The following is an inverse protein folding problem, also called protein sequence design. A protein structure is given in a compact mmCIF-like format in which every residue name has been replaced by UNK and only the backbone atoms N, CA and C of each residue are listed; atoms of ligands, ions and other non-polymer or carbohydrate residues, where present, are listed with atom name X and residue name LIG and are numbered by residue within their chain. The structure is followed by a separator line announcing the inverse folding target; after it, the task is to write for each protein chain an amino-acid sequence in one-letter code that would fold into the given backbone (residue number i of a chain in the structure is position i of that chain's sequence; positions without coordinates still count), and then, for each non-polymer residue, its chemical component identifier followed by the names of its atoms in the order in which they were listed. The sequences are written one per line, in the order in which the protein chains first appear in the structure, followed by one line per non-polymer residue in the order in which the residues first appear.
data_IF_892714504021
#
_entry.id   IF_892714504021
#
_cell.length_a   1.000
_cell.length_b   1.000
_cell.length_c   1.000
_cell.angle_alpha   90.00
_cell.angle_beta   90.00
_cell.angle_gamma   90.00
#
_symmetry.space_group_name_H-M   'P 1'
#
loop_
_entity.id
_entity.type
_entity.pdbx_description
1 polymer ?
#
# COMPACT_ATOMS: atom_id res chain seq x y z
N UNK A 1 -33.85 -10.56 21.22
CA UNK A 1 -32.84 -11.86 20.56
C UNK A 1 -32.10 -11.73 19.22
N UNK A 2 -32.48 -10.51 18.63
CA UNK A 2 -31.65 -10.11 17.50
C UNK A 2 -30.01 -9.56 18.19
N UNK A 3 -29.89 -8.91 19.59
CA UNK A 3 -28.61 -8.84 20.32
C UNK A 3 -27.82 -10.12 20.49
N UNK A 4 -28.00 -10.79 20.69
CA UNK A 4 -27.60 -12.10 21.03
C UNK A 4 -26.90 -13.12 20.01
N UNK A 5 -27.33 -12.86 18.76
CA UNK A 5 -27.02 -13.56 17.49
C UNK A 5 -25.57 -12.98 17.26
N UNK A 6 -25.72 -11.24 16.59
CA UNK A 6 -24.37 -10.96 16.43
C UNK A 6 -23.34 -11.23 17.17
N UNK A 7 -23.32 -11.07 18.67
CA UNK A 7 -22.24 -11.71 19.63
C UNK A 7 -22.17 -13.08 19.53
N UNK A 8 -22.94 -14.01 19.28
CA UNK A 8 -22.55 -15.52 18.91
C UNK A 8 -21.53 -15.53 17.60
N UNK A 9 -22.06 -14.60 16.54
CA UNK A 9 -21.14 -14.91 15.11
C UNK A 9 -19.48 -13.99 15.36
N UNK A 10 -19.11 -13.44 16.02
CA UNK A 10 -17.90 -12.52 16.48
C UNK A 10 -16.83 -13.39 17.20
N UNK A 11 -17.68 -14.87 17.86
CA UNK A 11 -17.00 -15.85 18.48
C UNK A 11 -16.65 -17.09 17.35
N UNK A 12 -17.16 -17.27 16.68
CA UNK A 12 -16.61 -18.25 15.57
C UNK A 12 -15.35 -17.77 15.04
N UNK A 13 -14.24 -18.83 14.75
CA UNK A 13 -12.89 -18.59 14.03
C UNK A 13 -13.49 -17.94 12.78
N UNK A 14 -12.62 -16.50 12.14
CA UNK A 14 -13.07 -15.64 11.32
C UNK A 14 -12.42 -16.80 10.45
N UNK A 15 -13.34 -16.68 8.85
CA UNK A 15 -12.81 -17.84 8.01
C UNK A 15 -11.14 -17.37 7.49
N UNK A 16 -10.98 -16.18 7.89
CA UNK A 16 -10.10 -15.70 6.83
C UNK A 16 -8.24 -16.10 7.66
N UNK A 17 -8.74 -16.38 9.33
CA UNK A 17 -7.73 -16.57 10.39
C UNK A 17 -6.71 -16.81 9.73
N UNK A 18 -6.58 -18.18 9.22
CA UNK A 18 -5.63 -18.64 8.73
C UNK A 18 -5.22 -18.05 7.51
N UNK A 19 -5.55 -17.71 6.53
CA UNK A 19 -4.83 -16.69 5.19
C UNK A 19 -4.48 -15.36 6.01
N UNK A 20 -4.47 -14.69 6.90
CA UNK A 20 -3.81 -13.97 8.45
C UNK A 20 -2.70 -14.59 8.50
N UNK A 21 -2.97 -15.70 8.82
CA UNK A 21 -1.46 -16.60 9.65
C UNK A 21 -0.41 -16.78 8.64
N UNK A 22 -1.31 -16.83 7.49
CA UNK A 22 0.07 -17.21 6.21
C UNK A 22 0.58 -16.35 5.61
N UNK A 23 -0.56 -15.21 5.44
CA UNK A 23 0.21 -13.75 5.15
C UNK A 23 0.98 -13.31 6.34
N UNK A 24 1.05 -13.28 7.74
CA UNK A 24 1.92 -12.84 8.58
C UNK A 24 3.14 -13.41 8.86
N UNK A 25 3.81 -14.54 7.93
CA UNK A 25 4.85 -15.03 8.30
C UNK A 25 5.64 -14.24 6.77
N UNK A 26 5.14 -13.25 5.87
CA UNK A 26 5.70 -12.58 4.90
C UNK A 26 6.55 -11.28 5.87
N UNK A 27 7.99 -10.99 5.23
CA UNK A 27 8.92 -10.41 5.91
C UNK A 27 8.10 -8.54 5.35
N UNK A 28 7.04 -8.89 4.38
CA UNK A 28 6.70 -7.10 4.21
C UNK A 28 5.18 -6.97 4.72
N UNK A 29 5.03 -8.05 5.23
CA UNK A 29 3.45 -7.54 6.15
C UNK A 29 2.95 -6.26 6.85
N UNK A 30 3.93 -5.98 7.68
CA UNK A 30 3.76 -4.63 8.27
C UNK A 30 3.74 -3.45 7.54
N UNK A 31 3.78 -4.12 6.46
CA UNK A 31 3.65 -2.50 5.15
C UNK A 31 2.26 -2.71 5.00
N UNK A 32 1.34 -3.62 5.13
CA UNK A 32 0.11 -3.83 3.89
C UNK A 32 -1.19 -4.70 5.34
N UNK A 33 -0.86 -4.31 6.27
CA UNK A 33 -1.20 -5.19 7.05
C UNK A 33 -2.59 -4.61 7.20
N UNK A 34 -2.81 -3.26 7.53
CA UNK A 34 -4.12 -2.79 7.50
C UNK A 34 -5.05 -3.23 6.11
N UNK A 35 -4.28 -2.79 5.04
CA UNK A 35 -5.28 -3.65 3.83
C UNK A 35 -5.73 -4.77 3.45
N UNK A 36 -4.74 -5.79 4.22
CA UNK A 36 -5.10 -7.01 4.08
C UNK A 36 -5.83 -7.23 5.14
N UNK A 37 -5.92 -6.96 6.23
CA UNK A 37 -7.16 -6.89 7.25
C UNK A 37 -8.50 -5.99 6.72
N UNK A 38 -8.63 -5.41 6.31
CA UNK A 38 -9.59 -5.04 6.08
C UNK A 38 -9.94 -5.76 4.81
N UNK A 39 -9.83 -6.57 3.82
CA UNK A 39 -9.95 -7.18 2.68
C UNK A 39 -10.36 -8.25 3.20
N UNK A 40 -9.38 -8.91 4.08
CA UNK A 40 -10.17 -9.89 4.74
C UNK A 40 -11.00 -10.17 5.80
N UNK A 41 -11.72 -9.08 6.82
CA UNK A 41 -13.26 -8.74 6.99
C UNK A 41 -13.88 -8.47 5.96
N UNK A 42 -13.60 -8.17 4.87
CA UNK A 42 -14.88 -8.24 3.44
C UNK A 42 -15.35 -9.84 3.27
N UNK A 43 -14.15 -10.72 3.18
CA UNK A 43 -14.46 -11.71 3.11
C UNK A 43 -15.11 -12.48 4.07
N UNK A 44 -14.55 -12.35 5.04
CA UNK A 44 -15.57 -12.78 6.82
C UNK A 44 -17.05 -12.31 6.30
N UNK A 45 -17.72 -11.14 6.04
CA UNK A 45 -18.90 -10.81 5.93
C UNK A 45 -19.22 -10.99 4.68
N UNK A 46 -18.96 -11.72 3.38
CA UNK A 46 -19.66 -12.45 2.66
C UNK A 46 -19.41 -13.84 2.60
N UNK A 47 -18.31 -14.16 3.63
CA UNK A 47 -19.12 -15.94 3.90
C UNK A 47 -20.26 -16.34 4.93
N UNK A 48 -20.30 -15.42 5.74
CA UNK A 48 -21.69 -15.26 6.35
C UNK A 48 -22.60 -15.13 5.47
N UNK A 49 -22.79 -14.17 4.49
CA UNK A 49 -24.17 -14.18 3.46
C UNK A 49 -24.17 -15.35 2.56
N UNK A 50 -22.99 -15.70 2.46
CA UNK A 50 -23.08 -17.04 1.49
C UNK A 50 -23.70 -18.90 2.31
N UNK A 51 -23.01 -18.87 3.52
CA UNK A 51 -23.09 -20.03 4.22
C UNK A 51 -24.88 -19.68 4.95
N UNK A 52 -25.63 -19.00 4.66
CA UNK A 52 -27.01 -18.93 5.55
C UNK A 52 -27.93 -20.14 5.26
N UNK A 53 -27.66 -20.47 3.62
CA UNK A 53 -28.62 -22.20 3.39
C UNK A 53 -28.02 -22.58 3.35
N UNK A 54 -28.03 -24.14 4.14
CA UNK A 54 -27.05 -25.14 3.95
C UNK A 54 -26.34 -25.64 2.89
N UNK A 55 -24.85 -26.03 2.96
CA UNK A 55 -23.94 -25.88 2.29
C UNK A 55 -24.28 -27.10 0.70
N UNK A 56 -24.33 -26.17 -0.19
CA UNK A 56 -25.01 -27.17 -1.56
C UNK A 56 -23.17 -26.78 -1.97
N UNK A 57 -22.61 -27.71 -2.92
CA UNK A 57 -21.75 -27.82 -3.50
C UNK A 57 -21.70 -26.66 -4.44
N UNK A 58 -22.45 -26.06 -5.15
CA UNK A 58 -22.73 -25.07 -6.06
C UNK A 58 -22.23 -23.57 -5.61
N UNK A 59 -21.81 -23.11 -4.28
CA UNK A 59 -21.91 -22.30 -3.66
C UNK A 59 -20.02 -22.21 -3.46
N UNK A 60 -19.55 -23.51 -3.31
CA UNK A 60 -17.95 -22.83 -2.90
C UNK A 60 -17.83 -23.06 -4.66
N UNK A 61 -18.22 -23.79 -5.69
CA UNK A 61 -17.83 -23.51 -7.36
C UNK A 61 -18.07 -21.89 -7.56
N UNK A 62 -19.47 -21.51 -7.06
CA UNK A 62 -19.35 -19.94 -7.16
C UNK A 62 -19.00 -18.86 -6.92
N UNK A 63 -17.85 -19.04 -5.67
CA UNK A 63 -17.27 -17.80 -5.13
C UNK A 63 -15.86 -18.41 -6.17
N UNK A 64 -15.12 -19.41 -6.53
CA UNK A 64 -14.12 -19.70 -7.26
C UNK A 64 -14.22 -19.30 -8.49
N UNK A 65 -15.23 -19.35 -9.21
CA UNK A 65 -15.36 -19.04 -10.39
C UNK A 65 -15.83 -17.69 -10.54
N UNK A 66 -16.41 -17.18 -9.82
CA UNK A 66 -16.70 -15.83 -10.14
C UNK A 66 -15.71 -14.80 -9.70
N UNK A 67 -14.67 -15.38 -8.79
CA UNK A 67 -12.96 -14.62 -8.63
C UNK A 67 -12.47 -14.83 -9.75
N UNK A 68 -12.53 -15.93 -10.82
CA UNK A 68 -11.56 -16.37 -12.15
C UNK A 68 -12.38 -15.33 -13.03
N UNK A 69 -12.96 -15.23 -13.09
CA UNK A 69 -14.01 -14.60 -13.95
C UNK A 69 -14.56 -12.93 -13.85
N UNK A 70 -13.62 -12.34 -12.64
CA UNK A 70 -14.19 -10.82 -11.83
C UNK A 70 -14.30 -9.76 -12.76
N UNK A 71 -13.11 -10.14 -13.60
CA UNK A 71 -13.03 -8.26 -14.39
C UNK A 71 -13.98 -8.70 -15.99
N UNK A 72 -14.18 -10.27 -16.04
CA UNK A 72 -15.75 -10.02 -17.24
C UNK A 72 -16.42 -9.87 -16.94
N UNK A 73 -16.79 -10.77 -15.08
CA UNK A 73 -18.24 -10.05 -14.68
C UNK A 73 -18.28 -8.28 -14.94
N UNK A 74 -16.91 -7.60 -14.40
CA UNK A 74 -17.11 -6.01 -14.43
C UNK A 74 -17.38 -5.47 -15.43
N UNK A 75 -16.86 -6.02 -16.53
CA UNK A 75 -16.96 -5.62 -18.27
C UNK A 75 -18.43 -5.28 -18.72
N UNK A 76 -19.35 -6.50 -18.03
CA UNK A 76 -20.78 -6.83 -18.49
C UNK A 76 -21.35 -6.26 -17.64
N UNK A 77 -21.59 -5.86 -16.72
CA UNK A 77 -21.84 -5.10 -15.15
C UNK A 77 -21.65 -3.72 -15.25
N UNK A 78 -20.89 -3.43 -15.50
CA UNK A 78 -20.43 -1.66 -16.20
C UNK A 78 -21.01 -1.09 -17.49
N UNK A 79 -21.14 -2.22 -18.43
CA UNK A 79 -22.03 -1.71 -19.70
C UNK A 79 -23.41 -2.03 -19.40
N UNK A 80 -24.41 -2.73 -19.01
CA UNK A 80 -25.40 -2.99 -18.69
C UNK A 80 -26.38 -2.17 -17.50
N UNK A 81 -27.16 -1.32 -18.61
CA UNK A 81 -27.71 0.18 -17.98
C UNK A 81 -28.52 -0.35 -17.00
N UNK A 82 -28.86 -2.00 -17.03
CA UNK A 82 -30.21 -2.48 -15.77
C UNK A 82 -29.27 -2.24 -14.71
N UNK A 83 -27.78 -2.66 -14.59
CA UNK A 83 -27.24 -2.85 -13.17
C UNK A 83 -27.27 -4.48 -12.51
N UNK A 84 -27.32 -5.38 -13.41
CA UNK A 84 -27.23 -6.45 -12.51
C UNK A 84 -26.42 -7.41 -12.35
N UNK A 85 -25.61 -7.10 -11.41
CA UNK A 85 -24.11 -7.55 -10.99
C UNK A 85 -24.39 -9.60 -10.56
N UNK A 86 -25.47 -9.14 -10.38
CA UNK A 86 -26.27 -10.93 -9.61
C UNK A 86 -26.59 -11.90 -10.94
N UNK A 87 -26.94 -11.24 -11.67
CA UNK A 87 -27.47 -11.68 -13.22
C UNK A 87 -25.63 -12.43 -13.65
N UNK A 88 -25.14 -11.51 -14.26
CA UNK A 88 -24.07 -11.33 -14.69
C UNK A 88 -22.63 -12.99 -13.80
N UNK A 89 -22.88 -12.13 -12.27
CA UNK A 89 -22.44 -13.68 -11.73
C UNK A 89 -23.11 -15.11 -12.11
N UNK A 90 -24.50 -15.00 -12.04
CA UNK A 90 -24.86 -16.58 -12.04
C UNK A 90 -24.65 -17.06 -13.29
N UNK A 91 -24.91 -16.05 -14.58
CA UNK A 91 -24.30 -16.20 -15.92
C UNK A 91 -22.99 -16.57 -16.47
N UNK A 92 -22.20 -16.20 -15.47
CA UNK A 92 -20.10 -16.68 -15.87
C UNK A 92 -20.10 -17.81 -14.94
N UNK A 93 -20.87 -18.09 -13.98
CA UNK A 93 -20.12 -18.86 -12.78
C UNK A 93 -21.44 -20.06 -13.37
N UNK A 94 -22.57 -20.49 -13.80
CA UNK A 94 -23.62 -21.54 -13.58
C UNK A 94 -24.55 -21.67 -12.77
N UNK A 95 -24.26 -20.78 -12.05
CA UNK A 95 -24.88 -20.91 -10.55
C UNK A 95 -26.32 -20.69 -10.39
N UNK A 96 -27.22 -20.76 -11.80
CA UNK A 96 -28.34 -20.04 -11.41
C UNK A 96 -29.50 -20.19 -10.53
N UNK A 97 -29.16 -21.06 -8.93
CA UNK A 97 -29.85 -21.14 -7.94
C UNK A 97 -29.46 -20.16 -7.41
N UNK A 98 -28.11 -18.93 -6.96
CA UNK A 98 -27.79 -18.63 -6.30
C UNK A 98 -28.97 -16.78 -6.46
N UNK A 99 -28.90 -16.80 -5.26
CA UNK A 99 -29.47 -15.41 -4.04
C UNK A 99 -28.94 -14.09 -4.59
N UNK A 100 -29.72 -13.25 -5.04
CA UNK A 100 -29.03 -11.77 -5.40
C UNK A 100 -27.66 -12.02 -4.73
N UNK A 101 -28.35 -11.89 -3.29
CA UNK A 101 -27.11 -11.39 -2.39
C UNK A 101 -26.13 -12.35 -2.22
N UNK A 102 -26.29 -13.92 -2.32
CA UNK A 102 -25.30 -14.82 -2.51
C UNK A 102 -24.31 -14.42 -3.83
N UNK A 103 -25.14 -13.79 -4.62
CA UNK A 103 -23.95 -13.50 -5.97
C UNK A 103 -23.46 -11.98 -5.93
N UNK A 104 -24.37 -11.28 -5.22
CA UNK A 104 -23.42 -9.89 -5.07
C UNK A 104 -22.31 -10.33 -3.76
N UNK A 105 -22.20 -11.45 -2.56
CA UNK A 105 -21.34 -11.48 -1.57
C UNK A 105 -20.20 -12.14 -2.39
N UNK A 106 -20.34 -13.13 -3.52
CA UNK A 106 -19.50 -13.84 -4.10
C UNK A 106 -18.63 -12.69 -5.09
N UNK A 107 -19.38 -11.85 -5.78
CA UNK A 107 -19.03 -10.64 -6.52
C UNK A 107 -17.76 -9.93 -5.36
N UNK A 108 -18.39 -9.10 -4.52
CA UNK A 108 -17.57 -8.32 -2.99
C UNK A 108 -16.39 -9.55 -2.68
N UNK A 109 -16.18 -10.82 -2.70
CA UNK A 109 -15.11 -11.49 -2.25
C UNK A 109 -14.49 -11.47 -3.19
N UNK A 110 -15.17 -11.90 -4.69
CA UNK A 110 -13.86 -11.91 -5.81
C UNK A 110 -13.07 -10.54 -5.46
N UNK A 111 -13.99 -9.47 -5.35
CA UNK A 111 -12.96 -8.09 -5.56
C UNK A 111 -11.77 -7.98 -4.47
N UNK A 112 -12.06 -8.59 -3.31
CA UNK A 112 -11.54 -8.52 -2.04
C UNK A 112 -10.25 -9.76 -2.13
N UNK A 113 -10.54 -11.19 -2.95
CA UNK A 113 -9.44 -12.17 -2.66
C UNK A 113 -8.70 -11.17 -4.22
N UNK A 114 -8.92 -10.69 -5.27
CA UNK A 114 -7.94 -9.88 -5.98
C UNK A 114 -7.13 -8.72 -5.51
N UNK A 115 -7.58 -7.81 -5.08
CA UNK A 115 -7.08 -7.24 -4.14
C UNK A 115 -6.28 -7.17 -3.09
N UNK A 116 -6.14 -8.36 -2.37
CA UNK A 116 -5.20 -9.56 -1.51
C UNK A 116 -4.24 -9.73 -2.23
N UNK A 117 -4.50 -10.66 -3.37
CA UNK A 117 -3.83 -11.08 -4.46
C UNK A 117 -2.45 -10.06 -5.19
N UNK A 118 -2.86 -9.04 -5.27
CA UNK A 118 -2.30 -7.91 -5.41
C UNK A 118 -0.83 -7.51 -4.71
N UNK A 119 -1.31 -7.11 -3.27
CA UNK A 119 -0.31 -7.05 -2.12
C UNK A 119 0.07 -8.39 -2.07
N UNK A 120 0.24 -9.85 -1.75
CA UNK A 120 0.41 -10.62 -2.02
C UNK A 120 1.83 -10.95 -3.10
N UNK A 121 1.43 -10.60 -4.08
CA UNK A 121 2.08 -10.66 -4.92
C UNK A 121 3.25 -9.85 -5.11
N UNK A 122 3.17 -8.47 -4.98
CA UNK A 122 4.10 -7.54 -4.17
C UNK A 122 5.31 -7.79 -3.39
N UNK A 123 4.56 -8.28 -2.16
CA UNK A 123 5.30 -8.77 -0.76
C UNK A 123 6.25 -9.77 -1.39
N UNK A 124 6.01 -10.59 -2.25
CA UNK A 124 6.67 -11.90 -2.67
C UNK A 124 7.94 -11.54 -3.80
N UNK A 125 7.77 -10.97 -4.44
CA UNK A 125 8.39 -10.29 -5.69
C UNK A 125 9.18 -8.99 -4.60
N UNK A 126 9.13 -8.19 -4.24
CA UNK A 126 9.94 -7.56 -3.02
C UNK A 126 10.68 -8.44 -2.15
N UNK A 127 10.48 -9.28 -1.89
CA UNK A 127 11.39 -9.81 -0.85
C UNK A 127 12.28 -10.64 -1.75
N UNK A 128 11.80 -11.58 -3.14
CA UNK A 128 13.23 -11.98 -4.37
C UNK A 128 13.48 -10.78 -4.90
N UNK A 129 13.57 -9.75 -4.68
CA UNK A 129 14.24 -8.90 -5.77
C UNK A 129 15.39 -8.14 -4.34
N UNK A 130 15.19 -8.10 -3.13
CA UNK A 130 15.67 -7.53 -2.25
C UNK A 130 17.26 -8.88 -2.13
N UNK A 131 17.22 -9.44 -2.38
CA UNK A 131 18.36 -10.45 -2.64
C UNK A 131 19.23 -10.65 -3.97
N UNK A 132 20.30 -10.43 -4.75
CA UNK A 132 21.08 -11.25 -6.17
C UNK A 132 20.92 -12.41 -6.42
N UNK A 133 20.13 -12.65 -7.49
CA UNK A 133 20.19 -13.73 -7.66
C UNK A 133 21.18 -14.81 -7.99
N UNK A 134 20.97 -16.17 -7.38
CA UNK A 134 21.68 -17.40 -6.48
C UNK A 134 22.56 -16.92 -5.08
N UNK A 135 21.66 -15.77 -4.65
CA UNK A 135 22.25 -16.00 -3.13
C UNK A 135 21.67 -16.19 -2.48
N UNK A 136 22.16 -17.07 -1.17
CA UNK A 136 21.62 -18.02 -0.38
C UNK A 136 21.13 -16.88 1.03
N UNK A 137 19.98 -17.18 1.46
CA UNK A 137 19.11 -16.25 2.05
C UNK A 137 19.81 -16.78 3.60
N UNK A 138 20.34 -15.31 4.15
CA UNK A 138 21.15 -15.98 5.43
C UNK A 138 20.12 -16.28 6.19
N UNK A 139 20.57 -17.02 7.15
CA UNK A 139 19.86 -17.33 8.92
C UNK A 139 20.07 -16.17 9.16
N UNK A 140 19.85 -15.11 9.31
CA UNK A 140 19.18 -13.96 9.93
C UNK A 140 18.03 -14.09 10.93
N UNK A 141 17.97 -13.49 12.49
CA UNK A 141 17.11 -12.86 13.12
C UNK A 141 15.77 -12.35 12.33
N UNK A 142 14.54 -12.96 12.65
CA UNK A 142 13.54 -12.73 11.53
C UNK A 142 13.24 -11.27 11.77
N UNK A 143 13.51 -10.50 12.51
CA UNK A 143 13.06 -9.14 13.02
C UNK A 143 14.49 -8.15 11.67
N UNK A 144 15.66 -9.00 11.64
CA UNK A 144 16.59 -8.33 10.84
C UNK A 144 16.31 -8.75 9.63
N UNK A 145 15.72 -9.82 9.18
CA UNK A 145 15.44 -9.82 8.05
C UNK A 145 14.15 -9.55 7.35
N UNK A 146 13.18 -8.98 8.09
CA UNK A 146 11.74 -7.84 7.62
C UNK A 146 12.76 -6.64 7.12
N UNK A 147 13.68 -6.08 8.34
CA UNK A 147 14.22 -4.95 8.25
C UNK A 147 14.89 -4.87 7.08
N UNK A 148 15.42 -5.39 6.58
CA UNK A 148 16.92 -5.81 5.15
C UNK A 148 16.15 -5.63 4.18
N UNK A 149 14.83 -6.95 4.20
CA UNK A 149 13.90 -6.76 3.03
C UNK A 149 12.99 -5.39 2.77
N UNK A 150 12.55 -4.68 3.66
CA UNK A 150 12.11 -3.50 3.76
C UNK A 150 12.67 -2.55 3.61
N UNK A 151 13.97 -1.91 3.60
CA UNK A 151 14.65 -1.35 3.18
C UNK A 151 14.98 -1.20 1.79
N UNK A 152 15.31 -2.68 1.14
CA UNK A 152 15.58 -2.83 0.18
C UNK A 152 14.31 -2.36 -1.22
N UNK A 153 13.04 -2.88 -0.29
CA UNK A 153 11.83 -2.86 -1.40
C UNK A 153 11.51 -1.21 -1.76
N UNK A 154 11.17 -1.19 -3.23
CA UNK A 154 11.26 0.05 -4.19
C UNK A 154 9.82 0.72 -3.10
N UNK A 155 9.82 1.88 -2.88
CA UNK A 155 8.25 2.63 -2.70
C UNK A 155 7.46 2.61 -3.82
N UNK A 156 7.86 3.21 -4.57
CA UNK A 156 6.94 3.01 -6.38
C UNK A 156 6.01 1.27 -6.25
N UNK A 157 7.06 0.44 -6.59
CA UNK A 157 6.47 -0.91 -6.51
C UNK A 157 5.03 -0.51 -5.22
N UNK A 158 5.53 -0.40 -4.41
CA UNK A 158 4.33 -0.48 -3.43
C UNK A 158 3.36 0.48 -3.37
N UNK A 159 3.50 1.50 -4.26
CA UNK A 159 2.49 2.31 -4.84
C UNK A 159 1.63 1.90 -5.31
N UNK A 160 2.04 0.90 -6.50
CA UNK A 160 1.40 0.36 -7.84
C UNK A 160 0.68 -0.66 -7.26
N UNK A 161 1.14 -1.52 -5.97
CA UNK A 161 0.25 -2.48 -4.85
C UNK A 161 -0.91 -1.97 -4.52
N UNK A 162 -0.93 -0.45 -3.82
CA UNK A 162 -1.74 -0.10 -3.56
C UNK A 162 -2.70 0.31 -4.33
N UNK A 163 -2.29 0.88 -5.44
CA UNK A 163 -3.30 0.70 -6.56
C UNK A 163 -4.30 0.13 -7.17
N UNK A 164 -3.10 -0.98 -7.24
CA UNK A 164 -4.00 -2.35 -7.93
C UNK A 164 -5.18 -2.49 -6.84
N UNK A 165 -4.73 -2.76 -5.40
CA UNK A 165 -5.59 -2.63 -4.29
C UNK A 165 -6.95 -1.83 -4.10
N UNK A 166 -6.77 -0.58 -4.32
CA UNK A 166 -7.65 -0.19 -4.82
C UNK A 166 -8.60 -0.54 -5.80
N UNK A 167 -8.08 -0.75 -7.03
CA UNK A 167 -8.80 -0.77 -8.40
C UNK A 167 -9.65 -1.87 -8.26
N UNK A 168 -9.26 -3.27 -7.48
CA UNK A 168 -9.81 -4.24 -7.08
C UNK A 168 -11.60 -4.14 -6.64
N UNK A 169 -10.96 -3.23 -5.82
CA UNK A 169 -12.48 -2.70 -4.61
C UNK A 169 -13.20 -1.78 -5.34
N UNK A 170 -12.88 -0.70 -6.09
CA UNK A 170 -13.76 0.25 -7.11
C UNK A 170 -14.87 -0.39 -7.44
N UNK A 171 -15.01 -1.17 -8.01
CA UNK A 171 -16.40 -1.86 -8.76
C UNK A 171 -17.44 -1.81 -7.51
N UNK A 172 -16.70 -2.15 -5.93
CA UNK A 172 -18.20 -2.50 -5.20
C UNK A 172 -18.74 -1.21 -4.83
N UNK A 173 -17.71 0.29 -5.15
CA UNK A 173 -18.43 1.48 -4.50
C UNK A 173 -19.12 1.92 -6.11
N UNK A 174 -18.83 1.55 -7.12
CA UNK A 174 -18.82 2.53 -8.33
C UNK A 174 -20.36 1.65 -9.09
N UNK A 175 -20.20 0.46 -8.81
CA UNK A 175 -21.35 -0.85 -9.57
C UNK A 175 -22.79 -0.37 -8.79
N UNK A 176 -23.47 0.08 -10.10
CA UNK A 176 -25.41 0.73 -9.58
C UNK A 176 -25.60 -0.59 -9.13
N UNK A 177 -25.63 -1.88 -9.17
CA UNK A 177 -26.28 -2.98 -8.70
C UNK A 177 -25.54 -3.06 -7.22
N UNK A 178 -24.60 -2.42 -6.55
CA UNK A 178 -23.90 -2.52 -5.42
C UNK A 178 -24.01 -1.71 -4.80
N UNK A 179 -24.72 -0.47 -4.87
CA UNK A 179 -24.59 0.97 -4.51
C UNK A 179 -25.10 0.86 -3.20
N UNK A 180 -26.22 0.26 -2.97
CA UNK A 180 -26.70 0.30 -2.00
C UNK A 180 -26.52 -1.06 -1.11
N UNK A 181 -25.43 -2.06 -0.84
CA UNK A 181 -24.94 -3.08 -0.63
C UNK A 181 -24.18 -2.17 1.13
N UNK A 182 -24.89 -3.67 1.77
CA UNK A 182 -24.30 -2.78 3.53
C UNK A 182 -23.00 -2.80 3.36
N UNK A 183 -22.22 -3.54 2.69
CA UNK A 183 -20.71 -3.45 2.54
C UNK A 183 -19.37 -2.23 2.34
N UNK A 184 -20.59 -1.47 1.04
CA UNK A 184 -20.02 -0.22 0.48
C UNK A 184 -19.44 0.28 1.02
N UNK A 185 -19.83 0.90 2.16
CA UNK A 185 -19.29 1.83 3.39
C UNK A 185 -18.05 1.57 3.52
N UNK A 186 -17.80 0.41 4.08
CA UNK A 186 -16.90 -0.54 4.50
C UNK A 186 -15.82 -0.26 3.88
N UNK A 187 -16.06 -1.07 2.15
CA UNK A 187 -14.86 -0.80 1.21
C UNK A 187 -14.22 0.75 0.87
N UNK A 188 -15.61 1.72 0.76
CA UNK A 188 -14.77 3.37 0.58
C UNK A 188 -14.44 3.57 1.63
N UNK A 189 -14.31 3.49 3.00
CA UNK A 189 -13.37 3.66 4.45
C UNK A 189 -12.14 2.66 4.03
N UNK A 190 -11.87 1.76 3.40
CA UNK A 190 -10.89 1.02 2.97
C UNK A 190 -9.73 1.45 2.23
N UNK A 191 -10.87 1.89 0.78
CA UNK A 191 -10.13 2.65 0.04
C UNK A 191 -9.55 3.88 0.35
N UNK A 192 -10.39 4.46 1.25
CA UNK A 192 -9.46 5.95 1.63
C UNK A 192 -8.75 5.80 2.94
N UNK A 193 -8.21 4.62 3.43
CA UNK A 193 -7.30 4.59 4.03
C UNK A 193 -5.94 4.19 3.34
N UNK A 194 -6.89 2.99 2.06
CA UNK A 194 -5.70 2.85 1.20
C UNK A 194 -4.87 3.87 0.61
N UNK A 195 -5.39 4.89 -0.40
CA UNK A 195 -5.32 6.28 -0.74
C UNK A 195 -4.29 7.00 0.31
N UNK A 196 -4.83 7.21 1.62
CA UNK A 196 -4.11 8.12 2.64
C UNK A 196 -3.01 7.33 2.78
N UNK A 197 -2.28 6.07 2.98
CA UNK A 197 -1.18 5.36 2.99
C UNK A 197 -0.15 6.08 1.77
N UNK A 198 -0.77 5.54 0.90
CA UNK A 198 -0.04 5.65 -0.85
C UNK A 198 0.23 7.33 -0.36
N UNK A 199 -0.72 8.19 0.09
CA UNK A 199 -0.14 9.67 -0.21
C UNK A 199 0.66 9.87 1.14
N UNK A 200 0.53 9.24 1.96
CA UNK A 200 2.56 9.38 3.39
C UNK A 200 3.41 8.57 2.89
N UNK A 201 3.61 7.59 1.67
CA UNK A 201 4.50 7.04 1.05
C UNK A 201 5.51 8.50 0.16
N UNK A 202 4.30 8.47 -1.01
CA UNK A 202 5.03 9.92 -2.10
C UNK A 202 5.39 11.14 -1.26
N UNK A 203 4.63 11.35 -0.23
CA UNK A 203 5.39 13.02 1.00
C UNK A 203 6.42 11.93 1.38
N UNK A 204 7.10 10.91 1.83
CA UNK A 204 7.92 10.21 2.28
C UNK A 204 9.26 10.35 1.22
N UNK A 205 8.65 9.82 0.35
CA UNK A 205 9.92 10.09 -0.92
C UNK A 205 10.37 11.42 -1.48
N UNK A 206 8.87 12.55 -1.67
CA UNK A 206 9.62 13.89 -2.01
C UNK A 206 10.28 14.93 -0.99
N UNK A 207 10.14 14.37 0.57
CA UNK A 207 11.73 14.98 1.49
C UNK A 207 12.62 14.07 1.45
N UNK A 208 13.06 12.79 1.28
CA UNK A 208 13.94 12.15 -0.08
C UNK A 208 14.71 12.62 -0.64
N UNK A 209 14.16 13.23 -1.54
CA UNK A 209 14.67 13.73 -2.66
C UNK A 209 14.90 15.45 -2.19
N UNK A 210 14.26 15.83 -1.79
CA UNK A 210 14.45 17.03 -1.76
C UNK A 210 15.18 17.27 -0.95
N UNK A 211 15.42 16.64 0.33
CA UNK A 211 17.22 15.82 1.24
C UNK A 211 18.19 15.73 0.63
N UNK A 212 18.17 14.99 -0.49
CA UNK A 212 19.55 14.90 -1.57
C UNK A 212 19.64 16.15 -2.11
N UNK A 213 19.08 16.76 -2.76
CA UNK A 213 19.33 17.90 -3.36
C UNK A 213 19.92 18.90 -2.89
N UNK A 214 19.41 19.34 -1.38
CA UNK A 214 20.00 19.72 -0.14
C UNK A 214 21.31 19.36 0.12
N UNK A 215 21.56 18.38 0.16
CA UNK A 215 22.79 17.99 0.56
C UNK A 215 23.57 17.97 -0.55
N UNK A 216 23.56 17.33 -1.85
CA UNK A 216 24.09 17.56 -3.00
C UNK A 216 24.78 19.53 -3.19
N UNK A 217 23.40 20.57 -2.74
CA UNK A 217 24.21 21.85 -2.71
C UNK A 217 25.42 22.21 -1.79
N UNK A 218 24.99 21.59 -0.47
CA UNK A 218 25.63 22.01 0.24
C UNK A 218 27.80 21.40 0.13
N UNK A 219 27.25 20.18 -0.27
CA UNK A 219 28.61 19.66 -1.43
C UNK A 219 29.23 20.43 -2.01
N UNK A 220 28.48 20.65 -3.24
CA UNK A 220 29.15 21.57 -3.80
C UNK A 220 29.39 22.55 -3.94
N UNK A 221 29.19 23.24 -3.01
CA UNK A 221 29.69 24.78 -2.46
C UNK A 221 30.85 24.72 -1.92
N UNK A 222 30.73 23.65 -0.55
CA UNK A 222 31.70 23.35 -0.25
C UNK A 222 33.26 23.08 -0.95
N UNK A 223 32.79 22.17 -2.04
CA UNK A 223 34.06 21.95 -3.49
C UNK A 223 34.39 23.05 -3.80
N UNK A 224 33.59 23.85 -4.22
CA UNK A 224 33.81 25.47 -5.02
C UNK A 224 35.03 26.27 -3.75
N UNK A 225 34.47 26.63 -2.45
CA UNK A 225 35.16 26.77 -1.84
C UNK A 225 36.92 26.09 -1.78
N UNK A 226 37.31 24.82 -1.17
CA UNK A 226 38.23 23.94 -1.51
C UNK A 226 38.93 24.25 -2.78
N UNK A 227 38.38 24.24 -3.79
CA UNK A 227 39.08 24.82 -5.32
C UNK A 227 39.57 25.98 -5.36
N UNK A 228 38.73 27.36 -4.17
CA UNK A 228 39.33 28.49 -4.21
C UNK A 228 40.18 28.33 -3.14
N UNK A 229 41.32 27.38 -3.22
CA UNK A 229 42.03 27.36 -1.55
C UNK A 229 42.10 27.47 -0.31
N UNK A 230 40.55 27.30 0.13
CA UNK A 230 40.21 27.18 1.47
C UNK A 230 40.86 26.25 1.62
N UNK A 231 40.72 26.53 2.97
CA UNK A 231 41.62 25.60 4.35
C UNK A 231 40.55 24.54 4.82
N UNK A 232 40.46 23.56 4.67
CA UNK A 232 39.68 22.60 4.92
C UNK A 232 38.77 22.93 6.66
N UNK A 233 39.90 23.41 7.44
CA UNK A 233 39.71 24.19 9.11
C UNK A 233 38.36 25.13 8.61
N UNK A 234 38.15 25.89 7.56
CA UNK A 234 37.16 26.82 7.54
C UNK A 234 35.83 26.17 6.67
N UNK A 235 35.91 25.13 5.92
CA UNK A 235 34.81 25.15 5.02
C UNK A 235 33.84 25.12 6.07
N UNK A 236 33.54 24.34 7.01
CA UNK A 236 32.16 23.70 7.56
C UNK A 236 31.15 25.09 7.84
N UNK A 237 32.38 25.98 8.36
CA UNK A 237 31.98 27.34 9.28
C UNK A 237 31.16 28.23 8.09
N UNK A 238 32.17 28.63 6.74
CA UNK A 238 31.93 28.63 5.71
C UNK A 238 29.99 28.50 5.25
N UNK A 239 30.62 26.87 4.88
CA UNK A 239 28.93 26.52 4.56
C UNK A 239 28.12 26.21 5.36
N UNK A 240 28.13 26.56 6.60
CA UNK A 240 27.28 26.46 7.62
C UNK A 240 26.48 28.14 7.34
N UNK A 241 27.14 29.20 7.51
CA UNK A 241 26.69 30.42 7.29
C UNK A 241 26.30 31.01 5.45
N UNK A 242 26.90 30.21 4.78
CA UNK A 242 26.01 30.30 3.55
C UNK A 242 25.10 29.32 3.54
N UNK A 243 24.40 28.53 4.02
CA UNK A 243 23.18 27.67 4.09
C UNK A 243 22.51 28.75 4.59
N UNK A 244 22.65 28.49 6.33
CA UNK A 244 21.97 29.91 6.92
C UNK A 244 21.24 31.05 6.25
N UNK A 245 22.25 31.45 5.60
CA UNK A 245 21.40 32.83 4.68
C UNK A 245 20.88 32.11 3.46
N UNK A 246 20.94 31.15 2.61
CA UNK A 246 20.31 30.70 1.67
C UNK A 246 18.57 30.36 2.21
N UNK A 247 18.62 29.52 3.21
CA UNK A 247 17.49 28.94 3.64
C UNK A 247 16.58 30.51 4.44
N UNK A 248 16.91 31.54 4.98
CA UNK A 248 16.61 32.60 5.49
C UNK A 248 15.80 33.98 4.33
N UNK A 249 16.58 33.60 2.98
CA UNK A 249 15.61 34.41 1.88
C UNK A 249 14.32 34.09 2.20
N UNK A 250 13.80 35.57 1.68
CA UNK A 250 12.13 34.85 0.81
C UNK A 250 12.40 34.39 -0.04
N UNK A 251 10.92 33.42 0.34
CA UNK A 251 11.01 32.29 -0.96
C UNK A 251 10.72 32.67 -2.49
N UNK A 252 10.62 33.52 -2.87
CA UNK A 252 10.99 34.32 -4.41
C UNK A 252 11.90 34.16 -4.64
N UNK A 253 13.20 34.12 -3.80
CA UNK A 253 14.79 34.56 -3.77
C UNK A 253 15.67 33.07 -3.21
N UNK A 254 14.50 32.43 -2.54
CA UNK A 254 15.33 31.15 -2.38
C UNK A 254 15.77 29.82 -3.79
N UNK A 255 17.01 29.15 -3.53
CA UNK A 255 17.51 28.29 -4.85
C UNK A 255 16.05 27.29 -4.11
N UNK A 256 15.96 26.54 -5.51
CA UNK A 256 15.20 25.79 -6.23
C UNK A 256 15.18 24.02 -4.73
N UNK A 257 16.61 24.01 -4.33
CA UNK A 257 16.96 23.18 -3.27
C UNK A 257 16.09 23.65 -1.61
N UNK A 258 16.07 24.49 -1.68
CA UNK A 258 15.64 25.25 -0.24
C UNK A 258 14.31 25.74 -0.37
N UNK A 259 13.51 24.01 -0.23
CA UNK A 259 11.90 24.47 -0.19
C UNK A 259 11.16 24.44 0.90
N UNK A 260 10.39 24.78 1.31
CA UNK A 260 9.71 25.06 2.57
C UNK A 260 9.67 23.67 4.38
N UNK A 261 9.74 22.74 3.40
CA UNK A 261 10.01 21.63 4.27
C UNK A 261 11.36 21.67 5.11
N UNK A 262 12.54 22.22 4.09
CA UNK A 262 13.69 22.52 4.12
C UNK A 262 14.20 24.01 5.37
N UNK A 263 13.05 25.11 4.97
CA UNK A 263 13.33 26.28 5.78
C UNK A 263 13.74 25.95 6.86
N UNK A 264 14.00 25.31 7.97
CA UNK A 264 15.33 24.95 9.45
C UNK A 264 16.14 24.92 8.69
N UNK A 265 17.08 25.78 9.18
CA UNK A 265 18.24 25.87 8.99
C UNK A 265 19.02 24.43 9.89
N UNK A 266 19.63 23.90 9.01
CA UNK A 266 20.80 22.71 9.78
C UNK A 266 21.76 23.09 10.90
N UNK A 267 21.99 22.61 11.33
CA UNK A 267 23.46 22.77 12.52
C UNK A 267 24.63 22.79 12.20
N UNK A 268 25.53 23.45 12.44
CA UNK A 268 27.01 23.06 11.88
C UNK A 268 27.47 22.15 11.99
N UNK A 269 27.08 21.35 13.08
CA UNK A 269 27.40 19.33 13.40
C UNK A 269 27.15 18.99 12.31
N UNK A 270 25.54 19.19 11.97
CA UNK A 270 24.50 18.25 11.35
C UNK A 270 25.33 18.66 9.60
N UNK A 271 26.01 19.82 8.85
CA UNK A 271 26.77 20.23 7.92
C UNK A 271 28.06 19.61 7.92
N UNK A 272 28.48 19.23 9.16
CA UNK A 272 29.83 18.73 9.13
C UNK A 272 29.86 16.92 8.93
N UNK A 273 28.44 16.52 9.08
CA UNK A 273 28.34 15.19 9.25
C UNK A 273 28.08 15.03 7.88
N UNK A 274 27.41 15.39 6.62
CA UNK A 274 27.36 15.73 5.54
C UNK A 274 28.92 15.93 4.73
N UNK A 275 29.47 16.72 4.95
CA UNK A 275 30.64 17.11 4.79
C UNK A 275 31.71 15.38 4.70
N UNK A 276 31.81 15.25 6.12
CA UNK A 276 32.47 13.97 6.40
C UNK A 276 31.92 12.82 5.00
N UNK A 277 30.32 12.45 5.31
CA UNK A 277 30.07 11.61 4.12
C UNK A 277 30.71 11.61 3.12
N UNK A 278 30.96 12.93 2.56
CA UNK A 278 31.32 13.32 1.06
C UNK A 278 32.94 13.23 1.11
N UNK A 279 33.92 12.98 2.19
CA UNK A 279 35.14 12.92 2.34
C UNK A 279 36.06 14.64 2.00
N UNK A 280 34.71 15.50 2.65
CA UNK A 280 35.62 16.96 2.54
C UNK A 280 36.00 17.42 3.05
N UNK A 281 35.78 16.59 4.30
CA UNK A 281 36.99 16.75 5.54
C UNK A 281 38.00 16.22 6.30
#
# INVERSE_FOLDING_TARGET
MVLDHVQKLDALPKPTASLIRYLSVQPLYSLCDEQIVDACNLIDKCCLRIQTDGFDSDLDTLCIQTTKLEEKIFDYASSDASSRVAHWVRHFTGCDSATDNQAHAAYVMACAAKALEALSEWMRSAEQDAFPPGWKVPDWPWDFYCDYVSSQASPDDRIDAIDLYTLFLEPITNLAGLRNDELTPLVAAAIKAAVRRKGGILSGKDRKIEMRERDRAIVNYALGLLKNGMSRRYVTTTVHRWFEREVTKPESERPGWATLEISKPLTRKRIEEILKQHNLL
#
